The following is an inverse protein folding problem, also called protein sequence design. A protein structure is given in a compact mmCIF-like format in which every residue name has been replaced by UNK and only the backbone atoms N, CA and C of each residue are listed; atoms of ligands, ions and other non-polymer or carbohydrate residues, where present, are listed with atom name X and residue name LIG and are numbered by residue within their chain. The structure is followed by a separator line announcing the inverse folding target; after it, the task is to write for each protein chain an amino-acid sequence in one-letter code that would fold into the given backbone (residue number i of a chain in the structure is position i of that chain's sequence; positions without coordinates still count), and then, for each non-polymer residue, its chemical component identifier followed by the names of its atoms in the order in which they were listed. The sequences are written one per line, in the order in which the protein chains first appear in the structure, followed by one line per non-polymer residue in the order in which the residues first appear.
data_IF_248350320569
#
_entry.id   IF_248350320569
#
_cell.length_a   1.000
_cell.length_b   1.000
_cell.length_c   1.000
_cell.angle_alpha   90.00
_cell.angle_beta   90.00
_cell.angle_gamma   90.00
#
_symmetry.space_group_name_H-M   'P 1'
#
loop_
_entity.id
_entity.type
_entity.pdbx_description
1 polymer ?
#
# COMPACT_ATOMS: atom_id res chain seq x y z
N UNK A 1 15.30 30.10 -74.97
CA UNK A 1 16.37 29.96 -75.29
C UNK A 1 16.17 31.15 -76.52
N UNK A 2 17.08 31.68 -76.49
CA UNK A 2 17.64 33.25 -77.21
C UNK A 2 18.03 32.45 -78.76
N UNK A 3 17.49 33.55 -79.80
CA UNK A 3 17.75 33.05 -81.25
C UNK A 3 17.61 34.83 -81.49
N UNK A 4 18.87 34.95 -82.40
CA UNK A 4 19.58 35.84 -83.23
C UNK A 4 19.02 35.28 -84.77
N UNK A 5 19.33 36.51 -86.02
CA UNK A 5 19.21 36.41 -87.21
C UNK A 5 20.91 36.30 -87.64
N UNK A 6 21.17 35.33 -89.04
CA UNK A 6 22.10 35.32 -89.70
C UNK A 6 22.39 36.83 -90.51
N UNK A 7 23.38 37.74 -90.15
CA UNK A 7 23.57 39.02 -90.92
C UNK A 7 23.53 38.45 -92.49
N UNK A 8 24.18 37.33 -93.20
CA UNK A 8 24.23 37.48 -94.15
C UNK A 8 23.01 36.52 -95.08
N UNK A 9 22.79 35.49 -94.50
CA UNK A 9 21.90 34.70 -94.88
C UNK A 9 20.05 34.55 -94.41
N UNK A 10 20.32 35.23 -92.96
CA UNK A 10 18.81 35.74 -92.58
C UNK A 10 18.30 34.41 -91.58
N UNK A 11 19.02 33.41 -91.61
CA UNK A 11 18.43 32.03 -91.18
C UNK A 11 18.80 32.33 -89.31
N UNK A 12 17.55 31.67 -88.94
CA UNK A 12 17.64 31.70 -87.06
C UNK A 12 18.85 30.93 -86.50
N UNK A 13 19.39 31.58 -85.66
CA UNK A 13 20.51 30.96 -85.05
C UNK A 13 19.87 31.12 -83.92
N UNK A 14 20.52 29.99 -83.06
CA UNK A 14 20.45 30.14 -81.45
C UNK A 14 22.05 30.66 -80.66
N UNK A 15 21.29 31.46 -79.81
CA UNK A 15 22.26 32.11 -79.43
C UNK A 15 22.52 30.85 -77.59
N UNK A 16 23.70 30.49 -77.52
CA UNK A 16 24.08 29.67 -76.65
C UNK A 16 23.95 30.23 -74.98
N UNK A 17 23.59 29.66 -74.03
CA UNK A 17 23.24 29.87 -73.02
C UNK A 17 24.69 30.32 -72.17
N UNK A 18 25.46 30.33 -72.63
CA UNK A 18 26.66 30.83 -72.22
C UNK A 18 27.23 32.35 -71.94
N UNK A 19 26.95 32.87 -71.00
CA UNK A 19 27.15 34.17 -71.60
C UNK A 19 28.30 34.95 -71.85
N UNK A 20 29.43 34.34 -72.04
CA UNK A 20 30.90 34.37 -72.76
C UNK A 20 30.66 34.39 -73.91
N UNK A 21 29.79 33.92 -74.70
CA UNK A 21 29.77 33.41 -75.85
C UNK A 21 29.46 34.91 -76.67
N UNK A 22 31.03 35.25 -77.69
CA UNK A 22 30.35 36.46 -78.38
C UNK A 22 30.53 36.20 -79.88
N UNK A 23 30.59 35.12 -80.51
CA UNK A 23 30.66 34.63 -81.48
C UNK A 23 29.71 33.16 -81.65
N UNK A 24 29.09 33.28 -82.90
CA UNK A 24 28.08 31.97 -83.19
C UNK A 24 28.15 31.87 -84.92
N UNK A 25 28.71 30.67 -84.95
CA UNK A 25 29.08 30.29 -86.65
C UNK A 25 27.27 29.35 -87.03
N UNK A 26 26.63 30.38 -88.26
CA UNK A 26 25.31 30.12 -88.70
C UNK A 26 25.33 28.68 -89.58
N UNK A 27 24.79 27.68 -88.88
CA UNK A 27 24.81 26.43 -89.11
C UNK A 27 24.68 26.13 -91.15
N UNK A 28 23.71 27.50 -91.13
CA UNK A 28 23.27 26.94 -92.55
C UNK A 28 24.18 27.72 -93.72
N UNK A 29 25.53 29.02 -93.88
CA UNK A 29 25.55 29.66 -94.45
C UNK A 29 27.15 29.56 -94.25
N UNK A 30 27.57 29.06 -92.69
CA UNK A 30 28.95 29.38 -92.05
C UNK A 30 29.33 30.07 -92.07
N UNK A 31 28.51 31.46 -91.76
CA UNK A 31 29.26 32.61 -91.47
C UNK A 31 29.04 32.86 -90.19
N UNK A 32 30.36 33.33 -89.57
CA UNK A 32 30.19 33.72 -88.26
C UNK A 32 30.05 35.53 -87.67
N UNK A 33 28.25 35.54 -86.98
CA UNK A 33 27.90 36.37 -86.34
C UNK A 33 28.57 37.09 -85.21
N UNK A 34 28.70 37.62 -84.81
CA UNK A 34 29.21 38.27 -83.45
C UNK A 34 27.84 38.50 -82.70
N UNK A 35 27.68 38.00 -81.25
CA UNK A 35 26.49 38.18 -80.48
C UNK A 35 26.73 39.38 -79.74
N UNK A 36 25.51 40.43 -79.85
CA UNK A 36 25.61 41.50 -79.25
C UNK A 36 25.24 41.50 -77.97
N UNK A 37 25.72 42.51 -77.02
CA UNK A 37 25.34 42.87 -75.64
C UNK A 37 25.40 41.23 -74.76
N UNK A 38 27.06 41.00 -75.10
CA UNK A 38 27.48 40.27 -73.86
C UNK A 38 27.80 40.40 -72.27
N UNK A 39 27.76 42.06 -71.97
CA UNK A 39 27.45 42.23 -70.81
C UNK A 39 26.38 42.30 -70.19
N UNK A 40 25.30 42.67 -71.28
CA UNK A 40 23.92 42.77 -70.36
C UNK A 40 23.37 40.99 -70.10
N UNK A 41 24.04 40.64 -71.27
CA UNK A 41 23.84 38.40 -70.85
C UNK A 41 24.67 38.52 -69.28
N UNK A 42 25.59 38.77 -69.36
CA UNK A 42 26.29 38.24 -67.83
C UNK A 42 25.65 39.24 -66.75
N UNK A 43 25.59 40.43 -67.06
CA UNK A 43 24.88 41.36 -65.42
C UNK A 43 23.15 39.94 -65.21
N UNK A 44 22.83 40.36 -66.48
CA UNK A 44 21.54 39.40 -65.85
C UNK A 44 21.55 38.35 -65.53
N UNK A 45 22.10 37.06 -65.62
CA UNK A 45 23.07 36.09 -64.77
C UNK A 45 23.73 36.46 -63.98
N UNK A 46 23.90 37.22 -63.28
CA UNK A 46 24.53 37.71 -62.08
C UNK A 46 23.34 38.11 -61.16
N UNK A 47 22.30 39.05 -61.85
CA UNK A 47 20.58 38.90 -61.18
C UNK A 47 20.32 37.77 -60.73
N UNK A 48 19.98 37.12 -61.42
CA UNK A 48 19.41 35.72 -61.43
C UNK A 48 20.29 34.72 -60.27
N UNK A 49 21.38 34.78 -60.01
CA UNK A 49 22.35 34.24 -59.03
C UNK A 49 22.23 34.75 -57.61
N UNK A 50 21.70 36.17 -57.83
CA UNK A 50 21.64 36.91 -56.43
C UNK A 50 20.57 36.72 -56.14
N UNK A 51 19.01 36.75 -56.75
CA UNK A 51 18.12 36.59 -56.63
C UNK A 51 17.56 35.23 -56.46
N UNK A 52 18.11 34.06 -56.60
CA UNK A 52 18.34 32.69 -56.27
C UNK A 52 19.24 32.24 -55.03
N UNK A 53 19.91 32.99 -54.54
CA UNK A 53 20.24 33.25 -53.19
C UNK A 53 19.49 33.67 -52.29
N UNK A 54 19.17 35.07 -52.65
CA UNK A 54 18.28 35.53 -51.43
C UNK A 54 16.79 34.47 -51.16
N UNK A 55 16.44 33.95 -52.52
CA UNK A 55 15.55 32.88 -52.02
C UNK A 55 15.89 32.11 -51.27
N UNK A 56 16.76 31.11 -51.90
CA UNK A 56 17.45 30.81 -50.95
C UNK A 56 17.56 30.61 -49.43
N UNK A 57 18.03 31.71 -49.28
CA UNK A 57 18.12 32.27 -48.11
C UNK A 57 16.85 32.27 -47.50
N UNK A 58 16.05 32.87 -47.68
CA UNK A 58 14.39 33.28 -46.96
C UNK A 58 13.66 31.63 -47.00
N UNK A 59 13.83 30.41 -47.98
CA UNK A 59 13.39 29.21 -47.84
C UNK A 59 14.18 29.15 -46.60
N UNK A 60 15.50 28.58 -46.34
CA UNK A 60 16.08 28.41 -45.37
C UNK A 60 16.01 29.11 -43.78
N UNK A 61 15.51 30.50 -43.87
CA UNK A 61 14.85 31.20 -42.55
C UNK A 61 13.62 30.98 -42.33
N UNK A 62 12.48 30.43 -43.35
CA UNK A 62 11.28 29.95 -43.15
C UNK A 62 11.01 28.72 -42.54
N UNK A 63 12.45 27.54 -42.70
CA UNK A 63 12.19 26.09 -42.38
C UNK A 63 12.94 26.28 -41.15
N UNK A 64 13.60 27.18 -41.06
CA UNK A 64 14.48 27.35 -39.24
C UNK A 64 13.21 27.99 -38.39
N UNK A 65 12.17 28.72 -38.81
CA UNK A 65 11.34 29.58 -38.36
C UNK A 65 10.01 28.27 -37.73
N UNK A 66 9.69 27.72 -38.69
CA UNK A 66 8.58 26.42 -38.70
C UNK A 66 9.35 25.43 -37.71
N UNK A 67 10.76 24.96 -37.79
CA UNK A 67 11.40 23.98 -36.56
C UNK A 67 11.08 25.00 -35.54
N UNK A 68 11.68 26.17 -35.09
CA UNK A 68 11.66 26.54 -33.69
C UNK A 68 10.03 26.76 -33.15
N UNK A 69 8.54 26.92 -34.17
CA UNK A 69 7.48 27.25 -33.75
C UNK A 69 7.16 25.84 -33.39
N UNK A 70 7.15 24.69 -34.20
CA UNK A 70 7.14 23.17 -33.91
C UNK A 70 7.63 22.79 -32.49
N UNK A 71 8.91 23.34 -32.39
CA UNK A 71 9.47 22.63 -30.67
C UNK A 71 8.57 23.77 -29.77
N UNK A 72 8.65 24.57 -29.91
CA UNK A 72 7.93 25.74 -28.69
C UNK A 72 6.69 25.00 -28.65
N UNK A 73 5.69 24.37 -29.55
CA UNK A 73 4.73 23.98 -29.84
C UNK A 73 4.54 22.09 -28.92
N UNK A 74 5.57 21.74 -29.10
CA UNK A 74 5.98 20.37 -28.47
C UNK A 74 5.88 20.69 -26.89
N UNK A 75 6.88 21.48 -26.87
CA UNK A 75 7.36 21.47 -25.04
C UNK A 75 5.76 22.71 -24.36
N UNK A 76 4.96 23.13 -25.40
CA UNK A 76 3.81 23.68 -24.61
C UNK A 76 2.73 22.53 -24.58
N UNK A 77 3.06 21.65 -25.31
CA UNK A 77 2.54 20.23 -24.94
C UNK A 77 2.85 19.40 -24.02
N UNK A 78 4.01 19.45 -23.25
CA UNK A 78 4.60 18.44 -22.77
C UNK A 78 4.35 19.27 -21.01
N UNK A 79 4.32 20.50 -20.94
CA UNK A 79 4.13 21.68 -19.99
C UNK A 79 2.91 21.09 -19.45
N UNK A 80 1.69 21.19 -20.59
CA UNK A 80 0.26 20.58 -20.13
C UNK A 80 -0.04 19.30 -19.69
N UNK A 81 1.24 18.43 -20.37
CA UNK A 81 0.99 16.85 -20.08
C UNK A 81 1.41 16.81 -18.63
N UNK A 82 2.32 17.23 -17.96
CA UNK A 82 2.78 17.64 -16.80
C UNK A 82 1.77 18.21 -15.46
N UNK A 83 1.04 19.48 -15.78
CA UNK A 83 0.53 20.48 -14.78
C UNK A 83 -1.13 19.43 -14.84
N UNK A 84 -1.28 18.84 -15.76
CA UNK A 84 -2.40 17.42 -15.89
C UNK A 84 -2.18 16.28 -14.92
N UNK A 85 -0.95 16.16 -15.05
CA UNK A 85 -0.31 14.74 -14.33
C UNK A 85 0.03 15.07 -12.47
N UNK A 86 0.64 16.40 -12.43
CA UNK A 86 0.78 16.57 -10.98
C UNK A 86 -0.28 16.85 -10.28
N UNK A 87 -1.77 17.68 -10.90
CA UNK A 87 -3.14 17.84 -10.27
C UNK A 87 -3.95 16.36 -10.21
N UNK A 88 -3.82 15.35 -11.18
CA UNK A 88 -4.08 14.25 -11.05
C UNK A 88 -3.64 13.25 -10.11
N UNK A 89 -2.28 13.28 -10.28
CA UNK A 89 -1.16 12.29 -8.98
C UNK A 89 -1.76 13.08 -7.17
N UNK A 90 -1.93 13.86 -6.95
CA UNK A 90 -2.08 14.79 -6.31
C UNK A 90 -3.68 14.07 -5.49
N UNK A 91 -4.55 13.77 -6.45
CA UNK A 91 -5.92 14.21 -5.86
C UNK A 91 -5.40 12.46 -5.75
N UNK A 92 -5.01 11.55 -6.76
CA UNK A 92 -5.66 9.74 -6.63
C UNK A 92 -4.22 9.69 -5.38
N UNK A 93 -3.36 10.09 -5.04
CA UNK A 93 -2.74 10.01 -3.89
C UNK A 93 -3.04 10.23 -2.68
N UNK A 94 -4.19 11.20 -2.41
CA UNK A 94 -4.42 11.44 -1.38
C UNK A 94 -5.89 10.92 -1.00
N UNK A 95 -6.75 10.45 -2.30
CA UNK A 95 -7.71 9.58 -2.47
C UNK A 95 -7.16 7.66 -1.72
N UNK A 96 -5.89 7.70 -2.39
CA UNK A 96 -5.43 6.54 -1.75
C UNK A 96 -4.54 6.75 -0.66
N UNK A 97 -3.87 7.59 -0.19
CA UNK A 97 -3.75 7.89 1.66
C UNK A 97 -4.92 7.69 2.63
N UNK A 98 -6.07 8.67 1.76
CA UNK A 98 -7.38 8.58 2.48
C UNK A 98 -7.85 7.30 2.86
N UNK A 99 -8.18 6.38 1.96
CA UNK A 99 -8.34 4.70 1.73
C UNK A 99 -7.79 4.05 2.62
N UNK A 100 -5.92 4.36 2.52
CA UNK A 100 -5.48 3.43 2.94
C UNK A 100 -4.79 3.95 3.92
N UNK A 101 -4.85 5.03 4.52
CA UNK A 101 -4.40 5.26 6.03
C UNK A 101 -5.20 4.41 7.18
N UNK A 102 -6.63 4.52 6.99
CA UNK A 102 -7.37 3.40 8.12
C UNK A 102 -7.06 2.38 7.98
N UNK A 103 -7.16 1.57 6.99
CA UNK A 103 -6.58 -0.14 6.83
C UNK A 103 -4.97 0.15 6.99
N UNK A 104 -3.63 0.46 6.55
CA UNK A 104 -2.84 0.65 7.43
C UNK A 104 -2.59 0.72 8.90
N UNK A 105 -3.51 1.93 9.37
CA UNK A 105 -4.11 2.34 11.05
C UNK A 105 -4.09 1.32 11.80
N UNK A 106 -5.32 0.28 11.33
CA UNK A 106 -5.74 -0.52 11.66
C UNK A 106 -4.84 -1.70 11.91
N UNK A 107 -4.15 -1.97 10.76
CA UNK A 107 -3.28 -3.03 10.17
C UNK A 107 -2.24 -2.62 11.78
N UNK A 108 -1.56 -1.58 11.73
CA UNK A 108 -0.16 -0.85 12.20
C UNK A 108 -0.73 -0.75 13.91
N UNK A 109 -2.11 -0.63 13.95
CA UNK A 109 -1.84 -0.36 15.44
C UNK A 109 -3.27 -1.18 16.13
N UNK A 110 -4.00 -2.02 15.65
CA UNK A 110 -4.33 -3.28 16.47
C UNK A 110 -3.92 -4.53 15.99
N UNK A 111 -2.97 -4.90 14.81
CA UNK A 111 -2.64 -6.78 14.23
C UNK A 111 -0.96 -6.69 14.49
N UNK A 112 -0.62 -5.53 14.17
CA UNK A 112 0.94 -5.62 14.23
C UNK A 112 1.49 -5.39 15.93
N UNK A 113 0.86 -4.86 16.76
CA UNK A 113 1.54 -4.86 18.44
C UNK A 113 0.90 -6.56 18.57
N UNK A 114 -0.43 -6.98 18.27
CA UNK A 114 -0.82 -8.82 18.64
C UNK A 114 0.39 -9.46 18.01
N UNK A 115 0.78 -9.31 16.81
CA UNK A 115 1.60 -10.26 16.36
C UNK A 115 2.99 -9.97 16.84
N UNK A 116 3.47 -8.84 16.99
CA UNK A 116 4.62 -8.16 17.43
C UNK A 116 5.17 -8.74 19.38
N UNK A 117 4.13 -9.43 19.69
CA UNK A 117 4.24 -9.23 21.25
C UNK A 117 3.49 -7.95 22.24
N UNK A 118 3.32 -7.30 22.05
CA UNK A 118 3.05 -6.23 22.40
C UNK A 118 1.48 -6.12 23.37
N UNK A 119 1.00 -7.44 23.20
CA UNK A 119 -0.06 -8.23 23.68
C UNK A 119 -0.05 -9.25 24.58
N UNK A 120 0.91 -9.29 25.04
CA UNK A 120 1.45 -10.41 26.17
C UNK A 120 0.64 -10.27 27.77
N UNK A 121 -0.10 -8.88 27.75
CA UNK A 121 -0.89 -8.84 29.12
C UNK A 121 -1.61 -9.68 29.30
N UNK A 122 -2.37 -10.64 28.48
CA UNK A 122 -2.93 -11.90 29.52
C UNK A 122 -1.87 -12.59 30.12
N UNK A 123 -0.83 -12.81 29.33
CA UNK A 123 0.12 -14.29 30.17
C UNK A 123 0.96 -13.24 30.77
N UNK A 124 1.19 -12.15 31.05
CA UNK A 124 2.37 -10.98 32.12
C UNK A 124 0.85 -11.28 33.36
N UNK A 125 -0.35 -11.05 33.65
CA UNK A 125 -1.33 -11.04 34.71
C UNK A 125 -1.10 -12.15 35.16
N UNK A 126 -1.31 -13.06 34.17
CA UNK A 126 -1.32 -14.55 34.57
C UNK A 126 0.06 -14.69 35.29
N UNK A 127 1.15 -14.61 34.84
CA UNK A 127 2.27 -14.13 35.93
C UNK A 127 2.34 -14.02 36.63
N UNK A 128 1.78 -12.80 37.25
CA UNK A 128 1.81 -11.81 38.26
C UNK A 128 0.41 -12.96 39.29
N UNK A 129 -0.69 -13.40 38.50
CA UNK A 129 -1.49 -13.24 39.71
C UNK A 129 -0.84 -15.10 40.16
N UNK A 130 -0.14 -16.00 39.20
CA UNK A 130 0.31 -17.37 39.32
C UNK A 130 1.54 -16.87 40.57
N UNK A 131 2.67 -15.82 40.53
CA UNK A 131 3.39 -15.74 41.49
C UNK A 131 2.54 -15.22 42.45
N UNK A 132 1.52 -14.52 42.79
CA UNK A 132 0.93 -14.41 43.70
C UNK A 132 0.43 -15.25 44.24
N UNK A 133 0.03 -16.58 43.71
CA UNK A 133 -0.29 -18.29 44.05
C UNK A 133 0.28 -19.04 44.89
N UNK A 134 1.31 -18.66 44.32
CA UNK A 134 2.90 -19.42 44.86
C UNK A 134 2.92 -18.97 46.12
N UNK A 135 2.85 -17.83 46.37
CA UNK A 135 3.24 -17.05 48.11
C UNK A 135 1.49 -17.83 49.41
N UNK A 136 0.96 -18.18 48.30
CA UNK A 136 -0.30 -19.37 49.38
C UNK A 136 -0.26 -20.64 48.67
N UNK A 137 0.80 -21.07 48.82
CA UNK A 137 1.30 -22.61 48.55
C UNK A 137 1.06 -23.42 47.45
N UNK A 138 0.38 -22.52 46.50
CA UNK A 138 -0.09 -23.00 44.59
C UNK A 138 1.24 -23.26 43.76
N UNK A 139 0.92 -24.34 43.46
CA UNK A 139 2.32 -24.49 42.89
C UNK A 139 1.87 -24.92 41.20
N UNK A 140 2.96 -24.59 39.93
CA UNK A 140 2.55 -25.25 38.29
C UNK A 140 2.12 -26.35 38.36
N UNK A 141 1.32 -26.53 37.63
CA UNK A 141 0.86 -28.13 37.38
C UNK A 141 0.84 -27.80 35.64
N UNK A 142 0.00 -26.77 35.16
CA UNK A 142 0.40 -26.28 33.24
C UNK A 142 0.93 -25.31 33.60
N UNK A 143 2.09 -25.20 32.51
CA UNK A 143 2.65 -23.99 32.60
C UNK A 143 2.03 -23.08 31.63
N UNK A 144 1.90 -21.21 31.48
CA UNK A 144 1.47 -20.60 30.83
C UNK A 144 1.58 -21.17 29.47
N UNK A 145 -0.19 -21.47 28.71
CA UNK A 145 -0.07 -21.48 27.55
C UNK A 145 -0.63 -19.91 26.66
N UNK A 146 0.04 -19.92 25.95
CA UNK A 146 -1.25 -18.39 24.83
C UNK A 146 -0.88 -19.41 23.49
N UNK A 147 -2.74 -18.88 23.14
CA UNK A 147 -2.92 -19.47 21.75
C UNK A 147 -3.96 -18.38 21.10
N UNK A 148 -3.38 -17.97 19.95
CA UNK A 148 -4.55 -17.12 19.16
C UNK A 148 -6.23 -17.86 19.01
N UNK A 149 -7.25 -17.28 19.60
CA UNK A 149 -8.41 -17.97 19.74
C UNK A 149 -8.88 -16.92 18.93
N UNK A 150 -9.84 -17.54 18.09
CA UNK A 150 -11.20 -16.87 16.72
C UNK A 150 -11.92 -17.15 17.37
N UNK A 151 -12.25 -18.59 18.68
CA UNK A 151 -13.28 -19.31 19.23
C UNK A 151 -12.78 -20.06 20.37
N UNK A 152 -14.04 -20.76 20.94
CA UNK A 152 -13.60 -21.27 22.52
C UNK A 152 -12.63 -22.40 22.33
N UNK A 153 -11.75 -22.29 23.17
CA UNK A 153 -10.25 -23.18 23.25
C UNK A 153 -10.56 -24.13 24.15
N UNK A 154 -10.65 -25.39 24.29
CA UNK A 154 -10.75 -26.56 24.90
C UNK A 154 -9.91 -27.54 25.41
N UNK A 155 -9.38 -27.47 27.16
CA UNK A 155 -8.54 -28.15 26.79
C UNK A 155 -8.75 -29.31 27.65
N UNK A 156 -8.16 -30.62 27.29
CA UNK A 156 -8.29 -31.66 28.47
C UNK A 156 -6.87 -31.89 29.36
N UNK A 157 -6.93 -31.80 30.69
CA UNK A 157 -5.66 -32.07 31.61
C UNK A 157 -6.05 -33.23 32.29
N UNK A 158 -4.98 -33.93 32.85
CA UNK A 158 -5.14 -34.78 33.98
C UNK A 158 -4.84 -33.94 35.24
N UNK A 159 -5.89 -33.86 36.27
CA UNK A 159 -5.93 -33.03 37.70
C UNK A 159 -5.50 -34.31 38.85
N UNK A 160 -4.55 -34.14 39.11
CA UNK A 160 -4.11 -35.00 40.52
C UNK A 160 -5.55 -35.04 41.37
N UNK A 161 -5.47 -35.77 42.72
CA UNK A 161 -6.22 -35.66 43.66
C UNK A 161 -5.99 -34.44 44.69
N UNK A 162 -7.15 -33.76 44.99
CA UNK A 162 -6.72 -31.99 45.74
C UNK A 162 -7.39 -30.98 44.67
N UNK A 163 -6.94 -29.70 44.79
CA UNK A 163 -7.33 -28.64 44.36
C UNK A 163 -6.74 -28.45 43.42
N UNK A 164 -7.27 -28.06 42.20
CA UNK A 164 -6.59 -27.21 41.01
C UNK A 164 -7.42 -25.83 41.20
N UNK A 165 -6.65 -25.28 40.31
CA UNK A 165 -6.67 -23.48 39.81
C UNK A 165 -6.75 -23.36 38.38
N UNK A 166 -7.78 -23.20 37.93
CA UNK A 166 -7.60 -22.18 36.32
C UNK A 166 -8.18 -21.00 36.22
N UNK A 167 -6.79 -20.43 35.97
CA UNK A 167 -6.90 -19.36 35.71
C UNK A 167 -6.44 -18.75 33.76
N UNK A 168 -7.78 -18.15 33.50
CA UNK A 168 -7.54 -17.56 31.99
C UNK A 168 -7.10 -15.91 31.79
N UNK A 169 -6.72 -15.37 30.74
CA UNK A 169 -6.39 -14.01 30.65
C UNK A 169 -6.62 -13.88 29.59
N UNK A 170 -7.45 -12.65 28.74
CA UNK A 170 -7.99 -12.33 27.31
C UNK A 170 -6.42 -11.18 27.32
N UNK A 171 -6.02 -11.09 25.79
CA UNK A 171 -5.49 -9.97 25.45
C UNK A 171 -6.34 -9.18 24.36
N UNK A 172 -6.01 -8.15 23.88
CA UNK A 172 -6.08 -7.21 23.00
C UNK A 172 -8.08 -6.86 23.54
N UNK A 173 -8.72 -7.52 22.27
CA UNK A 173 -10.19 -7.08 22.12
C UNK A 173 -11.09 -7.89 22.99
N UNK A 174 -10.16 -8.94 23.41
CA UNK A 174 -11.05 -9.94 24.83
C UNK A 174 -11.90 -8.95 25.64
N UNK A 175 -12.81 -8.66 25.90
CA UNK A 175 -13.69 -7.41 26.34
C UNK A 175 -14.39 -8.57 28.12
N UNK A 176 -14.52 -9.65 27.60
CA UNK A 176 -14.89 -10.74 28.63
C UNK A 176 -14.95 -12.36 28.09
N UNK A 177 -14.22 -13.09 29.15
CA UNK A 177 -14.22 -14.40 28.96
C UNK A 177 -15.10 -15.13 29.95
N UNK A 178 -15.24 -16.19 29.10
CA UNK A 178 -16.04 -16.92 30.31
C UNK A 178 -14.91 -18.37 30.47
N UNK A 179 -15.05 -19.15 31.45
CA UNK A 179 -14.61 -20.25 31.84
C UNK A 179 -15.70 -21.83 32.51
N UNK A 180 -15.20 -22.40 31.60
CA UNK A 180 -15.94 -23.51 32.22
C UNK A 180 -15.20 -24.87 32.56
N UNK A 181 -15.66 -26.17 33.37
CA UNK A 181 -15.09 -26.71 33.78
C UNK A 181 -15.73 -27.93 33.59
N UNK A 182 -15.60 -29.00 32.62
CA UNK A 182 -15.88 -30.13 32.57
C UNK A 182 -15.77 -31.50 33.35
N UNK A 183 -16.00 -32.68 34.17
CA UNK A 183 -15.60 -33.58 34.52
C UNK A 183 -15.28 -34.60 33.79
N UNK A 184 -15.14 -36.05 34.13
CA UNK A 184 -14.90 -36.97 33.03
C UNK A 184 -15.97 -37.69 32.34
N UNK A 185 -17.06 -37.70 32.79
CA UNK A 185 -18.26 -37.93 32.50
C UNK A 185 -18.76 -36.57 31.62
N UNK A 186 -18.33 -35.70 31.10
CA UNK A 186 -18.83 -34.47 30.23
C UNK A 186 -19.89 -33.48 31.03
N UNK A 187 -20.35 -33.57 32.59
CA UNK A 187 -21.08 -32.77 32.96
C UNK A 187 -20.05 -31.81 33.30
N UNK A 188 -20.65 -30.62 33.15
CA UNK A 188 -20.64 -28.89 33.72
C UNK A 188 -19.92 -29.25 35.50
N UNK A 189 -19.31 -28.86 36.08
CA UNK A 189 -18.56 -29.07 37.55
C UNK A 189 -18.67 -27.40 38.17
N UNK A 190 -18.44 -26.61 37.22
CA UNK A 190 -18.45 -25.09 37.44
C UNK A 190 -17.95 -24.19 36.08
N UNK A 191 -18.58 -23.35 36.30
CA UNK A 191 -18.47 -22.00 35.38
C UNK A 191 -18.11 -20.28 35.85
N UNK A 192 -17.16 -19.84 35.12
CA UNK A 192 -16.89 -18.15 35.68
C UNK A 192 -17.26 -17.66 34.24
N UNK A 193 -18.10 -16.70 34.12
CA UNK A 193 -18.44 -15.87 33.38
C UNK A 193 -18.48 -14.09 33.60
N UNK A 194 -18.30 -13.29 32.50
CA UNK A 194 -18.48 -12.36 32.94
C UNK A 194 -17.08 -11.37 32.92
N UNK A 195 -15.60 -12.12 32.74
CA UNK A 195 -14.89 -11.15 33.61
C UNK A 195 -13.24 -10.84 32.47
N UNK A 196 -12.53 -9.90 32.51
CA UNK A 196 -11.39 -10.44 32.14
C UNK A 196 -10.34 -11.33 32.06
N UNK A 197 -10.36 -12.06 33.17
CA UNK A 197 -9.11 -13.12 33.84
C UNK A 197 -10.18 -13.77 34.51
N UNK A 198 -11.08 -14.70 34.06
CA UNK A 198 -12.23 -15.84 34.79
C UNK A 198 -10.99 -16.98 35.70
N UNK A 199 -11.25 -16.98 36.82
CA UNK A 199 -10.91 -18.12 37.52
C UNK A 199 -11.62 -19.12 37.93
N UNK A 200 -11.54 -20.58 37.94
CA UNK A 200 -12.20 -21.97 38.28
C UNK A 200 -11.28 -22.65 39.30
N UNK A 201 -12.04 -22.37 40.86
CA UNK A 201 -11.15 -23.66 41.40
C UNK A 201 -11.90 -24.95 42.06
N UNK A 202 -11.36 -25.99 41.88
CA UNK A 202 -12.12 -27.62 41.68
C UNK A 202 -11.21 -28.26 42.39
N UNK A 203 -11.87 -29.23 43.32
CA UNK A 203 -11.32 -29.97 44.41
C UNK A 203 -12.30 -31.26 44.08
N UNK A 204 -10.69 -31.45 43.71
CA UNK A 204 -11.22 -33.76 43.61
C UNK A 204 -10.74 -34.51 44.94
N UNK A 205 -11.57 -35.78 45.23
CA UNK A 205 -10.88 -36.37 45.91
C UNK A 205 -9.93 -37.52 45.04
N UNK A 206 -10.19 -37.67 43.91
CA UNK A 206 -9.20 -38.92 43.12
C UNK A 206 -8.72 -38.29 41.83
N UNK A 207 -7.99 -38.29 41.37
CA UNK A 207 -7.00 -37.96 40.27
C UNK A 207 -8.45 -38.77 39.14
N UNK A 208 -8.53 -37.55 38.34
CA UNK A 208 -9.33 -37.31 37.57
C UNK A 208 -8.85 -37.06 35.92
N UNK A 209 -9.71 -36.55 34.84
CA UNK A 209 -8.82 -36.28 33.71
C UNK A 209 -10.32 -35.07 33.58
N UNK A 210 -9.95 -33.96 33.73
CA UNK A 210 -10.93 -32.93 33.66
C UNK A 210 -10.57 -32.56 32.04
N UNK A 211 -11.86 -31.25 31.61
CA UNK A 211 -11.36 -30.91 30.36
C UNK A 211 -12.40 -29.80 30.68
N UNK A 212 -11.60 -27.92 30.18
CA UNK A 212 -11.71 -27.21 30.53
C UNK A 212 -12.16 -25.77 29.22
N UNK A 213 -13.08 -25.25 29.24
CA UNK A 213 -13.44 -24.31 27.75
C UNK A 213 -13.26 -23.18 28.23
N UNK A 214 -12.42 -21.92 27.42
CA UNK A 214 -12.31 -20.68 27.65
C UNK A 214 -13.32 -20.11 26.76
N UNK A 215 -14.07 -19.74 26.62
CA UNK A 215 -15.67 -18.92 26.08
C UNK A 215 -15.02 -17.46 25.99
N UNK A 216 -14.65 -17.34 24.59
CA UNK A 216 -14.61 -15.96 23.83
C UNK A 216 -16.13 -15.43 23.74
N UNK A 217 -16.74 -14.14 24.11
CA UNK A 217 -17.32 -13.70 23.76
C UNK A 217 -17.15 -13.20 22.62
N UNK A 218 -18.83 -12.55 21.56
CA UNK A 218 -18.97 -12.55 20.62
C UNK A 218 -17.95 -11.38 19.44
N UNK A 219 -17.92 -12.14 18.44
CA UNK A 219 -16.43 -10.65 17.59
C UNK A 219 -15.07 -10.71 19.07
N UNK A 220 -15.04 -11.08 19.56
CA UNK A 220 -13.16 -11.14 20.24
C UNK A 220 -12.28 -12.01 19.48
N UNK A 221 -11.34 -11.59 19.04
CA UNK A 221 -10.41 -12.07 18.38
C UNK A 221 -9.15 -11.53 19.42
N UNK A 222 -8.29 -12.38 19.31
CA UNK A 222 -7.00 -12.09 20.44
C UNK A 222 -5.78 -13.16 21.08
N UNK A 223 -4.58 -12.81 21.25
CA UNK A 223 -4.40 -14.26 22.33
C UNK A 223 -5.27 -14.23 23.34
N UNK A 224 -5.54 -15.57 23.56
CA UNK A 224 -5.89 -16.26 24.88
C UNK A 224 -4.79 -16.86 25.56
N UNK A 225 -4.42 -16.54 26.96
CA UNK A 225 -3.54 -16.98 28.23
C UNK A 225 -4.16 -18.06 29.16
N UNK A 226 -3.53 -19.30 29.38
CA UNK A 226 -4.31 -19.64 30.35
C UNK A 226 -2.83 -20.77 30.79
N UNK A 227 -3.44 -21.31 32.66
CA UNK A 227 -2.58 -21.90 32.80
C UNK A 227 -3.31 -22.43 34.56
N UNK A 228 -2.74 -23.60 34.57
CA UNK A 228 -3.32 -24.76 35.88
C UNK A 228 -2.60 -24.70 36.97
N UNK A 229 -2.68 -24.62 37.79
CA UNK A 229 -2.28 -24.12 39.36
C UNK A 229 -2.84 -25.24 39.95
N UNK A 230 -2.41 -26.46 40.67
CA UNK A 230 -2.36 -27.26 41.84
C UNK A 230 -2.28 -26.61 43.45
N UNK A 231 -3.32 -26.30 44.15
CA UNK A 231 -3.35 -25.77 45.24
C UNK A 231 -3.92 -26.69 46.92
N UNK A 232 -2.98 -25.84 47.72
CA UNK A 232 -3.94 -26.27 48.85
C UNK A 232 -4.69 -26.55 48.78
N UNK A 233 -5.87 -26.99 50.12
CA UNK A 233 -7.28 -26.93 50.14
C UNK A 233 -7.41 -25.98 50.56
N UNK A 234 -8.43 -24.65 50.56
CA UNK A 234 -8.24 -23.47 50.65
C UNK A 234 -9.20 -23.84 51.83
N UNK A 235 -8.16 -23.68 52.92
CA UNK A 235 -9.38 -23.70 54.43
C UNK A 235 -10.71 -23.09 54.65
N UNK A 236 -11.45 -24.14 54.62
CA UNK A 236 -12.78 -23.27 54.48
C UNK A 236 -13.08 -22.29 55.00
N UNK A 237 -13.71 -21.11 54.73
CA UNK A 237 -14.43 -19.85 55.59
C UNK A 237 -14.93 -20.36 57.00
N UNK A 238 -14.28 -19.97 58.17
CA UNK A 238 -14.99 -20.50 59.43
C UNK A 238 -16.42 -20.49 59.51
N UNK A 239 -17.27 -21.01 59.18
CA UNK A 239 -18.62 -21.34 59.45
C UNK A 239 -19.38 -20.07 60.26
N UNK A 240 -19.85 -19.01 59.60
CA UNK A 240 -20.30 -17.79 60.28
C UNK A 240 -21.35 -18.37 61.33
N UNK A 241 -21.14 -18.05 62.34
CA UNK A 241 -21.96 -17.73 63.51
C UNK A 241 -23.27 -18.22 63.04
N UNK A 242 -24.06 -18.58 63.67
CA UNK A 242 -25.47 -18.64 63.32
C UNK A 242 -26.15 -17.27 63.46
N UNK A 243 -26.69 -16.80 62.34
CA UNK A 243 -27.77 -15.28 63.01
C UNK A 243 -28.64 -15.63 63.79
N UNK A 244 -29.05 -15.34 64.65
CA UNK A 244 -29.65 -15.14 66.00
C UNK A 244 -31.00 -14.51 65.19
N UNK A 245 -31.85 -15.29 64.98
CA UNK A 245 -33.00 -14.46 64.84
C UNK A 245 -33.52 -13.47 65.57
N UNK A 246 -33.58 -12.31 64.72
CA UNK A 246 -34.07 -10.87 65.23
C UNK A 246 -35.23 -11.33 65.87
N UNK A 247 -35.77 -10.49 67.04
CA UNK A 247 -37.08 -10.58 67.33
C UNK A 247 -38.21 -9.86 66.45
N UNK A 248 -39.41 -10.64 66.51
CA UNK A 248 -40.16 -10.03 65.39
C UNK A 248 -40.80 -9.19 66.26
N UNK A 249 -40.61 -7.59 66.14
CA UNK A 249 -41.62 -6.39 66.23
C UNK A 249 -43.16 -6.49 66.44
N UNK A 250 -44.22 -6.77 67.07
CA UNK A 250 -45.48 -6.62 67.29
C UNK A 250 -46.06 -5.63 66.55
N UNK A 251 -46.67 -5.59 65.21
CA UNK A 251 -47.55 -4.93 64.28
C UNK A 251 -48.73 -4.35 65.31
N UNK A 252 -48.31 -2.94 65.58
CA UNK A 252 -49.38 -2.40 66.26
C UNK A 252 -50.81 -2.13 64.72
#
# INVERSE_FOLDING_TARGET
MATMRCPDCHASMVVPEDPDTTTVRCAYCGATAQVGDAEARRRHQLEREREARRWAEAQAAHAAAERREAREVEERRADRRERRRGRWGARVMTLVAMLAAPTIIAITVFDLPARLGYGASGADRLRQTTTQLASIGCAVAQPIRSTYATGAVSVLFPAPAGCVRILAAGAGDHRSLGLRLFGPDGGELAKAEGTLDPQLTYCGAAPATLRYEIVVGPAAKGRLSHTVLTCPAEAAPPAAPPVEAAPKKPRR
#
